data_IF_687893405182
#
_entry.id   IF_687893405182
#
_cell.length_a   1.000
_cell.length_b   1.000
_cell.length_c   1.000
_cell.angle_alpha   90.00
_cell.angle_beta   90.00
_cell.angle_gamma   90.00
#
_symmetry.space_group_name_H-M   'P 1'
#
loop_
_entity.id
_entity.type
_entity.pdbx_description
1 polymer ?
#
# COMPACT_ATOMS: atom_id res chain seq x y z
N UNK A 1 -9.69 28.75 67.79
CA UNK A 1 -10.20 27.29 67.64
C UNK A 1 -11.09 27.31 66.12
N UNK A 2 -10.49 26.32 65.22
CA UNK A 2 -10.25 26.17 63.95
C UNK A 2 -11.78 25.44 63.20
N UNK A 3 -12.96 26.43 62.65
CA UNK A 3 -13.35 25.65 61.47
C UNK A 3 -13.87 27.13 60.43
N UNK A 4 -13.55 26.26 59.48
CA UNK A 4 -13.80 25.50 58.01
C UNK A 4 -14.59 25.80 57.21
N UNK A 5 -13.86 26.64 56.40
CA UNK A 5 -14.78 27.70 55.13
C UNK A 5 -14.51 26.63 53.95
N UNK A 6 -15.82 25.88 53.11
CA UNK A 6 -15.75 24.99 52.48
C UNK A 6 -15.34 25.86 51.30
N UNK A 7 -14.69 25.66 51.02
CA UNK A 7 -13.50 26.00 49.73
C UNK A 7 -14.48 25.32 48.30
N UNK A 8 -16.01 25.55 48.01
CA UNK A 8 -16.54 24.97 46.28
C UNK A 8 -15.70 25.29 45.36
N UNK A 9 -14.50 24.09 45.48
CA UNK A 9 -14.00 24.00 43.91
C UNK A 9 -15.40 23.14 42.90
N UNK A 10 -15.61 24.42 42.29
CA UNK A 10 -16.11 24.22 40.58
C UNK A 10 -15.33 23.85 40.23
N UNK A 11 -15.36 22.30 39.63
CA UNK A 11 -14.71 21.63 38.94
C UNK A 11 -15.51 21.97 38.04
N UNK A 12 -15.09 23.52 37.21
CA UNK A 12 -15.39 23.36 35.94
C UNK A 12 -14.76 22.28 34.73
N UNK A 13 -15.89 21.33 34.62
CA UNK A 13 -15.60 20.49 33.24
C UNK A 13 -15.83 21.11 32.41
N UNK A 14 -14.63 21.86 31.94
CA UNK A 14 -13.92 21.80 30.39
C UNK A 14 -14.77 20.75 29.55
N UNK A 15 -16.71 20.72 29.44
CA UNK A 15 -16.90 19.88 28.37
C UNK A 15 -16.04 20.35 27.20
N UNK A 16 -14.98 19.64 26.84
CA UNK A 16 -14.55 19.52 25.50
C UNK A 16 -15.63 18.52 24.99
N UNK A 17 -16.67 20.12 24.28
CA UNK A 17 -17.35 19.16 23.16
C UNK A 17 -16.70 18.95 22.24
N UNK A 18 -16.12 17.84 22.11
CA UNK A 18 -15.76 16.83 20.92
C UNK A 18 -16.64 17.05 20.13
N UNK A 19 -16.58 17.59 19.05
CA UNK A 19 -17.76 17.35 17.83
C UNK A 19 -17.82 16.53 17.49
N UNK A 20 -19.16 15.74 18.55
CA UNK A 20 -20.24 14.41 17.45
C UNK A 20 -20.10 13.71 16.52
N UNK A 21 -20.31 14.94 15.58
CA UNK A 21 -19.77 14.51 14.45
C UNK A 21 -18.64 14.51 13.73
N UNK A 22 -17.47 15.04 14.21
CA UNK A 22 -15.76 14.71 13.63
C UNK A 22 -15.84 12.80 14.46
N UNK A 23 -16.33 12.53 15.20
CA UNK A 23 -15.94 11.11 16.02
C UNK A 23 -17.19 10.36 14.83
N UNK A 24 -17.99 10.78 14.36
CA UNK A 24 -19.45 10.28 13.62
C UNK A 24 -18.40 10.13 12.30
N UNK A 25 -17.86 10.67 11.96
CA UNK A 25 -17.23 10.65 10.34
C UNK A 25 -15.88 10.07 10.63
N UNK A 26 -14.89 10.06 11.55
CA UNK A 26 -13.66 9.45 12.05
C UNK A 26 -14.11 7.88 11.42
N UNK A 27 -15.85 7.61 12.67
CA UNK A 27 -15.70 5.91 12.90
C UNK A 27 -16.37 5.86 11.44
N UNK A 28 -17.51 6.46 10.75
CA UNK A 28 -18.16 6.11 8.97
C UNK A 28 -16.59 5.77 8.50
N UNK A 29 -15.91 7.11 8.36
CA UNK A 29 -14.39 6.79 7.63
C UNK A 29 -13.59 4.94 7.74
N UNK A 30 -13.76 4.81 9.22
CA UNK A 30 -12.89 3.41 9.96
C UNK A 30 -14.04 2.46 9.39
N UNK A 31 -15.02 2.43 9.54
CA UNK A 31 -16.04 1.42 8.55
C UNK A 31 -15.53 0.87 7.37
N UNK A 32 -15.98 2.35 6.66
CA UNK A 32 -15.68 2.03 5.30
C UNK A 32 -14.32 1.46 4.58
N UNK A 33 -13.02 2.09 5.10
CA UNK A 33 -11.90 1.45 5.36
C UNK A 33 -12.04 -0.04 5.59
N UNK A 34 -12.47 -0.34 6.82
CA UNK A 34 -12.63 -2.05 6.85
C UNK A 34 -13.38 -2.78 6.36
N UNK A 35 -14.31 -1.92 5.28
CA UNK A 35 -15.76 -2.56 4.72
C UNK A 35 -14.86 -2.95 3.49
N UNK A 36 -14.22 -1.72 3.03
CA UNK A 36 -13.31 -1.63 1.49
C UNK A 36 -12.07 -2.18 1.11
N UNK A 37 -11.41 -2.96 2.13
CA UNK A 37 -10.18 -3.42 1.98
C UNK A 37 -10.39 -4.40 1.19
N UNK A 38 -8.66 -4.66 0.57
CA UNK A 38 -8.77 -5.83 -0.19
C UNK A 38 -8.75 -7.31 0.12
N UNK A 39 -9.21 -8.03 -0.59
CA UNK A 39 -8.94 -9.64 -0.70
C UNK A 39 -7.97 -9.77 -1.77
N UNK A 40 -6.69 -10.09 -1.12
CA UNK A 40 -5.45 -10.38 -1.86
C UNK A 40 -5.19 -11.83 -1.72
N UNK A 41 -5.42 -12.61 -2.75
CA UNK A 41 -4.85 -13.81 -3.04
C UNK A 41 -3.45 -14.10 -3.22
N UNK A 42 -2.82 -14.63 -3.01
CA UNK A 42 -1.72 -14.90 -2.45
C UNK A 42 -1.64 -16.72 -3.80
N UNK A 43 -0.56 -16.65 -4.27
CA UNK A 43 -0.04 -17.35 -4.85
C UNK A 43 -0.06 -18.82 -4.62
N UNK A 44 -0.62 -19.98 -4.99
CA UNK A 44 -0.65 -21.52 -3.81
C UNK A 44 0.90 -21.64 -3.94
N UNK A 45 1.22 -21.38 -4.85
CA UNK A 45 2.98 -21.52 -4.55
C UNK A 45 3.78 -21.11 -3.84
N UNK A 46 3.16 -19.77 -3.08
CA UNK A 46 3.99 -18.71 -2.32
C UNK A 46 4.32 -19.14 -1.02
N UNK A 47 5.89 -18.76 -1.18
CA UNK A 47 7.01 -19.62 -0.34
C UNK A 47 7.07 -18.19 0.19
N UNK A 48 7.01 -17.18 0.32
CA UNK A 48 7.51 -15.89 1.04
C UNK A 48 6.12 -15.13 1.27
N UNK A 49 6.03 -15.54 2.27
CA UNK A 49 4.52 -15.19 2.62
C UNK A 49 4.60 -13.61 3.20
N UNK A 50 3.50 -12.64 3.26
CA UNK A 50 3.74 -11.44 4.13
C UNK A 50 3.43 -11.60 5.39
N UNK A 51 4.68 -10.17 5.81
CA UNK A 51 5.06 -10.57 7.09
C UNK A 51 4.92 -9.33 7.73
N UNK A 52 4.32 -9.17 9.48
CA UNK A 52 4.41 -7.80 9.86
C UNK A 52 5.86 -7.13 10.21
N UNK A 53 6.28 -5.61 9.56
CA UNK A 53 7.29 -4.91 10.01
C UNK A 53 8.03 -5.40 11.20
N UNK A 54 7.31 -4.97 12.46
CA UNK A 54 8.61 -4.90 13.24
C UNK A 54 8.65 -6.39 13.14
N UNK A 55 8.20 -7.34 13.22
CA UNK A 55 8.94 -8.63 13.34
C UNK A 55 9.79 -9.12 12.39
N UNK A 56 9.83 -8.26 10.86
CA UNK A 56 10.81 -8.27 10.14
C UNK A 56 12.24 -7.64 10.29
N UNK A 57 11.89 -6.35 11.41
CA UNK A 57 13.11 -5.44 11.77
C UNK A 57 13.73 -6.83 12.67
N UNK A 58 13.43 -7.85 13.50
CA UNK A 58 13.87 -8.44 14.44
C UNK A 58 14.73 -9.44 13.48
N UNK A 59 14.39 -10.10 12.36
CA UNK A 59 14.90 -10.51 11.48
C UNK A 59 16.15 -10.05 10.61
N UNK A 60 16.65 -8.78 10.87
CA UNK A 60 17.29 -8.03 9.64
C UNK A 60 18.21 -6.69 10.54
N UNK A 61 19.56 -6.59 10.10
CA UNK A 61 20.24 -5.72 10.63
C UNK A 61 20.65 -4.75 9.79
N UNK A 62 21.57 -3.80 9.57
CA UNK A 62 22.19 -2.44 8.97
C UNK A 62 23.32 -2.88 8.72
N UNK A 63 23.47 -2.94 7.52
CA UNK A 63 25.33 -2.70 6.85
C UNK A 63 25.55 -1.97 5.56
N UNK A 64 26.73 -1.30 5.73
CA UNK A 64 27.34 -0.77 4.53
C UNK A 64 27.49 -1.64 3.41
N UNK A 65 27.58 -0.73 2.31
CA UNK A 65 27.77 -1.33 0.93
C UNK A 65 28.88 -2.83 0.68
N UNK A 66 29.46 -2.67 1.83
CA UNK A 66 30.41 -3.84 1.81
C UNK A 66 29.85 -5.09 2.44
N UNK A 67 28.50 -4.98 3.38
CA UNK A 67 28.14 -5.64 4.13
C UNK A 67 28.57 -6.06 5.53
N UNK A 68 29.34 -5.37 6.16
CA UNK A 68 30.23 -4.76 7.47
C UNK A 68 29.10 -4.23 8.46
N UNK A 69 28.39 -5.24 9.42
CA UNK A 69 27.60 -4.75 10.40
C UNK A 69 27.21 -3.06 11.22
N UNK A 70 26.47 -2.24 10.99
CA UNK A 70 26.51 -1.01 11.60
C UNK A 70 25.73 -0.75 12.08
N UNK A 71 26.27 -0.73 13.95
CA UNK A 71 25.53 -0.21 15.09
C UNK A 71 25.65 1.02 15.14
N UNK A 72 23.95 1.37 15.00
CA UNK A 72 22.75 2.12 15.15
C UNK A 72 23.06 2.62 17.08
N UNK A 73 23.76 3.55 17.19
CA UNK A 73 23.68 4.08 18.68
C UNK A 73 22.52 4.48 19.44
N UNK A 74 20.86 4.72 18.55
CA UNK A 74 20.29 5.40 19.01
C UNK A 74 19.33 4.67 18.55
N UNK A 75 19.49 3.03 17.95
CA UNK A 75 17.90 2.65 17.56
C UNK A 75 17.00 3.14 16.62
N UNK A 76 17.16 4.41 15.93
CA UNK A 76 16.97 4.78 15.16
C UNK A 76 17.98 4.48 13.89
N UNK A 77 16.61 4.44 12.89
CA UNK A 77 17.08 4.18 11.28
C UNK A 77 17.91 5.38 10.67
N UNK A 78 18.73 4.54 9.88
CA UNK A 78 19.66 5.86 9.20
C UNK A 78 18.45 7.08 8.63
N UNK A 79 18.88 8.32 8.40
CA UNK A 79 17.91 8.85 8.19
C UNK A 79 18.69 10.32 7.15
N UNK A 80 18.01 10.74 5.62
CA UNK A 80 18.70 11.69 5.08
C UNK A 80 19.14 10.92 3.43
N UNK A 81 20.36 11.86 2.87
CA UNK A 81 20.79 11.60 1.69
C UNK A 81 22.17 10.03 2.30
N UNK A 82 22.36 10.10 3.14
CA UNK A 82 23.11 8.72 3.93
C UNK A 82 22.42 7.26 3.50
N UNK A 83 21.25 7.57 3.97
CA UNK A 83 19.99 5.86 3.52
C UNK A 83 20.87 5.50 1.93
N UNK A 84 21.22 5.94 1.05
CA UNK A 84 21.32 5.03 0.21
C UNK A 84 22.65 4.04 0.55
N UNK A 85 23.40 4.19 1.54
CA UNK A 85 24.91 3.90 1.85
C UNK A 85 24.17 2.84 2.72
N UNK A 86 23.08 2.31 3.17
CA UNK A 86 22.60 1.48 4.31
C UNK A 86 21.77 0.45 3.34
N UNK A 87 21.87 -0.83 4.17
CA UNK A 87 21.08 -1.91 3.66
C UNK A 87 20.85 -2.47 4.64
N UNK A 88 19.45 -3.00 4.67
CA UNK A 88 18.92 -4.17 5.43
C UNK A 88 19.17 -5.50 4.67
N UNK A 89 20.08 -5.96 6.01
CA UNK A 89 20.84 -7.22 5.44
C UNK A 89 20.17 -8.12 6.84
N UNK A 90 19.69 -9.38 6.19
CA UNK A 90 19.13 -10.65 6.84
C UNK A 90 20.25 -11.33 7.95
N UNK A 91 20.02 -11.74 9.35
CA UNK A 91 20.75 -12.29 10.06
C UNK A 91 21.08 -13.56 10.01
N UNK A 92 19.78 -14.28 9.21
CA UNK A 92 20.23 -15.51 8.92
C UNK A 92 20.33 -16.01 7.50
N UNK A 93 20.24 -16.87 6.99
CA UNK A 93 20.23 -17.62 5.71
C UNK A 93 18.76 -17.17 5.28
N UNK A 94 18.57 -16.98 4.05
CA UNK A 94 16.92 -17.59 3.31
C UNK A 94 16.37 -18.56 3.50
N UNK A 95 17.31 -19.51 3.36
CA UNK A 95 16.58 -20.93 3.71
C UNK A 95 16.61 -20.88 4.84
N UNK A 96 17.10 -20.70 6.27
CA UNK A 96 16.47 -20.79 7.67
C UNK A 96 15.36 -19.68 7.68
N UNK A 97 15.47 -18.61 7.45
CA UNK A 97 13.89 -18.21 7.48
C UNK A 97 12.68 -18.74 7.00
N UNK A 98 13.02 -19.15 5.67
CA UNK A 98 11.60 -19.96 4.83
C UNK A 98 11.08 -21.25 5.99
N UNK A 99 12.10 -21.93 6.95
CA UNK A 99 11.72 -23.17 7.51
C UNK A 99 10.85 -22.68 9.04
N UNK A 100 10.89 -21.48 9.14
CA UNK A 100 10.20 -20.95 10.30
C UNK A 100 8.54 -21.19 9.66
N UNK A 101 7.81 -22.10 10.64
CA UNK A 101 6.38 -22.64 10.34
C UNK A 101 5.48 -21.88 11.10
N UNK A 102 6.09 -21.00 12.41
CA UNK A 102 5.26 -20.12 13.17
C UNK A 102 3.94 -19.24 12.10
N UNK A 103 2.76 -19.56 12.77
CA UNK A 103 1.53 -18.41 13.02
C UNK A 103 1.59 -17.08 12.86
N UNK A 104 1.96 -16.14 11.58
CA UNK A 104 2.38 -14.76 12.22
C UNK A 104 0.58 -14.06 12.41
N UNK A 105 0.56 -13.11 12.92
CA UNK A 105 -0.66 -12.05 11.91
C UNK A 105 0.21 -11.16 10.97
N UNK A 106 -0.42 -11.28 10.40
CA UNK A 106 0.35 -10.34 8.67
C UNK A 106 -0.92 -9.11 9.39
N UNK A 107 -0.19 -8.15 9.30
CA UNK A 107 -0.94 -7.01 9.10
C UNK A 107 -1.28 -6.65 7.75
N UNK A 108 -2.45 -5.72 7.25
CA UNK A 108 -2.38 -4.49 6.16
C UNK A 108 -2.38 -3.41 6.94
N UNK A 109 -1.36 -2.98 6.07
CA UNK A 109 -1.52 -1.06 6.73
C UNK A 109 -2.00 -0.24 5.58
N UNK A 110 -3.33 0.35 6.61
CA UNK A 110 -4.33 1.23 5.95
C UNK A 110 -4.13 2.60 6.07
N UNK A 111 -3.47 3.63 5.36
CA UNK A 111 -2.75 4.99 5.34
C UNK A 111 -4.17 5.66 4.83
N UNK A 112 -4.75 6.49 6.06
CA UNK A 112 -6.14 7.65 5.32
C UNK A 112 -5.53 9.03 5.17
N UNK A 113 -5.80 9.42 4.28
CA UNK A 113 -5.87 10.83 3.72
C UNK A 113 -6.99 11.20 3.24
N UNK A 114 -7.53 12.50 4.42
CA UNK A 114 -8.75 13.28 3.83
C UNK A 114 -8.12 14.00 3.18
N UNK A 115 -9.48 14.33 2.56
CA UNK A 115 -9.50 15.51 0.82
C UNK A 115 -10.14 16.36 1.60
N UNK A 116 -10.24 17.60 1.19
CA UNK A 116 -11.03 19.15 1.12
C UNK A 116 -11.85 18.56 0.12
N UNK A 117 -13.40 18.99 0.20
CA UNK A 117 -14.03 18.78 -1.42
C UNK A 117 -14.48 20.57 -1.43
N UNK A 118 -13.54 21.26 -0.66
CA UNK A 118 -13.22 22.45 -1.26
C UNK A 118 -11.33 23.12 -1.88
N UNK A 119 -12.04 23.63 -3.12
CA UNK A 119 -10.81 23.96 -3.91
C UNK A 119 -10.37 24.58 -2.96
N UNK A 120 -8.97 25.35 -2.52
CA UNK A 120 -8.30 26.12 -2.39
C UNK A 120 -8.85 27.72 -2.10
N UNK A 121 -9.58 28.20 -1.00
CA UNK A 121 -10.12 29.25 -0.88
C UNK A 121 -9.20 30.55 -1.78
N UNK A 122 -9.26 31.16 -2.74
CA UNK A 122 -8.84 31.92 -3.16
C UNK A 122 -9.17 33.32 -3.39
N UNK A 123 -10.62 33.53 -2.33
CA UNK A 123 -11.00 34.37 -2.04
C UNK A 123 -10.65 35.07 -0.41
N UNK A 124 -10.58 36.74 -0.82
CA UNK A 124 -10.49 37.08 0.58
C UNK A 124 -11.45 37.83 1.01
N UNK A 125 -12.40 37.38 1.28
CA UNK A 125 -13.32 38.20 1.44
C UNK A 125 -14.51 36.86 2.50
N UNK A 126 -14.47 37.80 3.63
CA UNK A 126 -14.60 37.66 4.97
C UNK A 126 -16.32 36.89 5.00
N UNK A 127 -17.22 37.73 4.09
CA UNK A 127 -18.64 37.56 3.98
C UNK A 127 -18.85 36.45 3.25
N UNK A 128 -17.87 36.27 1.89
CA UNK A 128 -18.48 35.02 1.23
C UNK A 128 -17.80 33.77 1.86
N UNK A 129 -16.48 33.93 2.73
CA UNK A 129 -16.01 32.63 3.43
C UNK A 129 -16.99 32.37 4.54
N UNK A 130 -17.99 33.16 5.23
CA UNK A 130 -18.96 33.28 6.01
C UNK A 130 -20.34 32.06 5.08
N UNK A 131 -20.64 33.13 4.74
CA UNK A 131 -21.32 32.15 3.28
C UNK A 131 -20.80 30.58 2.94
N UNK A 132 -19.48 30.58 2.20
CA UNK A 132 -18.85 28.99 2.23
C UNK A 132 -18.81 28.18 3.41
N UNK A 133 -18.42 28.74 4.15
CA UNK A 133 -18.65 28.01 5.97
C UNK A 133 -19.83 27.42 6.13
N UNK A 134 -21.18 28.32 5.68
CA UNK A 134 -22.03 27.63 5.98
C UNK A 134 -23.06 26.85 5.08
N UNK A 135 -22.29 27.00 4.00
CA UNK A 135 -22.85 26.25 2.79
C UNK A 135 -22.11 24.74 2.90
N UNK A 136 -20.87 24.57 3.84
CA UNK A 136 -20.12 23.29 4.24
C UNK A 136 -21.33 22.66 5.10
N UNK A 137 -21.19 23.48 6.94
CA UNK A 137 -21.87 22.89 7.02
C UNK A 137 -23.58 22.54 7.46
N UNK A 138 -24.25 23.45 6.49
CA UNK A 138 -25.45 22.95 6.20
C UNK A 138 -25.99 22.01 4.90
N UNK A 139 -24.97 21.06 4.13
CA UNK A 139 -24.99 20.27 3.39
C UNK A 139 -25.21 19.19 4.16
N UNK A 140 -26.52 18.44 4.75
CA UNK A 140 -26.68 17.21 5.30
C UNK A 140 -26.61 16.15 5.01
N UNK A 141 -25.38 15.90 3.90
CA UNK A 141 -24.76 14.60 3.44
C UNK A 141 -23.61 14.57 4.47
N UNK A 142 -23.50 13.13 5.14
CA UNK A 142 -22.19 12.35 5.20
C UNK A 142 -21.34 12.31 3.94
N UNK A 143 -20.32 12.89 3.61
CA UNK A 143 -20.12 13.21 2.33
C UNK A 143 -18.57 12.49 2.79
N UNK A 144 -18.06 11.56 2.52
CA UNK A 144 -16.69 10.99 3.13
C UNK A 144 -16.08 11.33 1.49
N UNK A 145 -14.70 12.16 1.84
CA UNK A 145 -13.88 12.64 1.19
C UNK A 145 -12.65 12.62 1.59
N UNK A 146 -12.14 11.17 0.92
CA UNK A 146 -10.50 10.39 1.54
C UNK A 146 -10.19 9.61 0.29
N UNK A 147 -8.71 9.62 0.68
CA UNK A 147 -8.10 8.26 0.08
C UNK A 147 -7.64 7.85 0.71
N UNK A 148 -7.60 6.47 0.71
CA UNK A 148 -6.72 5.39 1.72
C UNK A 148 -6.01 4.37 0.60
N UNK A 149 -4.76 4.35 1.22
CA UNK A 149 -3.69 3.15 0.93
C UNK A 149 -3.62 2.36 1.89
N UNK A 150 -3.78 0.87 1.08
CA UNK A 150 -4.12 0.09 1.44
C UNK A 150 -1.73 -0.72 1.18
N UNK A 151 -1.22 -1.10 2.14
CA UNK A 151 0.12 -1.80 2.06
C UNK A 151 0.22 -3.00 2.83
N UNK A 152 1.04 -3.94 1.73
CA UNK A 152 1.16 -5.37 2.16
C UNK A 152 2.66 -5.42 1.93
N UNK A 153 3.07 -6.08 3.31
CA UNK A 153 5.06 -6.00 2.95
C UNK A 153 4.93 -7.39 3.79
N UNK A 154 6.00 -7.84 2.30
CA UNK A 154 7.13 -9.37 2.08
C UNK A 154 8.24 -8.85 2.47
N UNK A 155 8.24 -9.74 3.32
CA UNK A 155 10.02 -9.83 4.34
C UNK A 155 10.78 -10.39 2.77
N UNK A 156 10.84 -10.73 1.68
CA UNK A 156 11.39 -10.89 0.50
C UNK A 156 11.01 -11.05 -0.49
N UNK A 157 10.98 -10.37 -1.77
CA UNK A 157 10.37 -10.70 -3.03
C UNK A 157 12.23 -11.41 -3.70
N UNK A 158 11.63 -12.78 -4.16
CA UNK A 158 12.79 -13.57 -5.02
C UNK A 158 13.12 -13.17 -6.32
N UNK A 159 12.41 -12.22 -6.96
CA UNK A 159 12.88 -11.72 -8.28
C UNK A 159 12.70 -12.80 -9.19
N UNK A 160 13.47 -12.65 -10.10
CA UNK A 160 12.80 -13.67 -11.42
C UNK A 160 14.20 -13.65 -12.54
N UNK A 161 14.25 -15.38 -12.27
CA UNK A 161 14.76 -15.93 -13.19
C UNK A 161 14.93 -15.56 -15.05
N UNK A 162 16.14 -14.98 -15.33
CA UNK A 162 16.36 -14.46 -16.68
C UNK A 162 17.61 -14.46 -17.06
N UNK A 163 17.54 -15.42 -18.86
CA UNK A 163 18.44 -15.84 -19.28
C UNK A 163 19.50 -14.67 -20.15
N UNK A 164 20.78 -14.90 -19.97
CA UNK A 164 21.47 -14.14 -20.42
C UNK A 164 22.45 -14.13 -21.46
N UNK A 165 22.51 -13.80 -22.90
CA UNK A 165 23.54 -14.47 -23.75
C UNK A 165 24.72 -13.03 -23.70
N UNK A 166 25.93 -13.28 -23.29
CA UNK A 166 26.96 -11.88 -22.72
C UNK A 166 26.56 -11.44 -21.64
N UNK A 167 26.10 -9.86 -22.43
CA UNK A 167 25.67 -8.62 -21.08
C UNK A 167 24.03 -8.72 -21.47
N UNK A 168 23.75 -9.10 -22.61
CA UNK A 168 22.06 -8.83 -23.10
C UNK A 168 21.12 -9.91 -22.47
N UNK A 169 19.75 -9.30 -22.07
CA UNK A 169 18.93 -10.81 -21.66
C UNK A 169 18.48 -11.72 -23.01
N UNK A 170 18.16 -12.51 -22.99
CA UNK A 170 18.11 -13.48 -23.84
C UNK A 170 16.52 -14.20 -23.84
N UNK A 171 16.02 -14.44 -24.87
CA UNK A 171 14.93 -15.54 -24.39
C UNK A 171 15.14 -16.94 -24.29
N UNK A 172 14.47 -17.49 -23.29
CA UNK A 172 14.56 -19.53 -23.57
C UNK A 172 14.25 -19.95 -24.88
N UNK A 173 14.80 -20.55 -25.33
CA UNK A 173 14.83 -21.37 -26.40
C UNK A 173 14.52 -22.93 -25.81
N UNK A 174 13.31 -23.54 -26.23
CA UNK A 174 12.56 -24.75 -26.04
C UNK A 174 12.82 -25.20 -23.81
N UNK A 175 12.74 -23.92 -23.55
CA UNK A 175 13.06 -23.73 -22.43
C UNK A 175 14.41 -23.89 -21.47
N UNK A 176 15.31 -23.98 -22.61
CA UNK A 176 17.16 -23.93 -22.43
C UNK A 176 17.45 -22.57 -22.25
N UNK A 177 18.27 -22.31 -21.37
CA UNK A 177 18.96 -21.09 -21.24
C UNK A 177 20.12 -21.46 -21.84
N UNK A 178 20.62 -20.81 -23.37
CA UNK A 178 21.96 -20.66 -24.22
C UNK A 178 22.67 -19.55 -23.53
N UNK A 179 23.10 -19.35 -22.11
CA UNK A 179 24.31 -18.49 -21.69
C UNK A 179 24.24 -18.71 -19.89
N UNK A 180 23.47 -17.68 -19.12
CA UNK A 180 23.85 -17.65 -18.38
C UNK A 180 22.19 -17.71 -17.31
N UNK A 181 21.55 -18.13 -16.51
CA UNK A 181 20.86 -17.61 -15.65
C UNK A 181 20.82 -16.51 -14.83
N UNK A 182 20.32 -15.66 -14.49
CA UNK A 182 20.56 -14.50 -13.13
C UNK A 182 19.44 -14.31 -12.59
N UNK A 183 18.95 -14.15 -11.55
CA UNK A 183 18.25 -14.11 -10.58
C UNK A 183 18.10 -12.10 -10.78
N UNK A 184 17.11 -11.82 -11.23
CA UNK A 184 17.16 -9.84 -10.92
C UNK A 184 16.02 -9.74 -10.54
N UNK A 185 16.03 -8.29 -9.55
CA UNK A 185 14.54 -7.99 -9.05
C UNK A 185 14.30 -8.47 -7.44
N UNK A 186 15.03 -9.29 -7.32
CA UNK A 186 15.42 -9.58 -5.55
C UNK A 186 15.97 -8.71 -4.44
N UNK A 187 14.95 -8.72 -3.59
CA UNK A 187 15.54 -7.88 -2.48
C UNK A 187 15.02 -8.11 -0.90
N UNK A 188 15.44 -8.15 -0.27
CA UNK A 188 14.91 -7.78 1.18
C UNK A 188 13.87 -6.97 1.82
N UNK A 189 12.74 -7.09 1.83
CA UNK A 189 11.75 -6.27 2.10
C UNK A 189 11.37 -5.73 0.97
N UNK A 190 9.75 -5.98 0.54
CA UNK A 190 9.23 -5.36 -0.30
C UNK A 190 7.94 -5.06 -0.08
N UNK A 191 7.55 -3.62 -0.87
CA UNK A 191 6.30 -2.91 -0.19
C UNK A 191 5.42 -2.64 -1.83
N UNK A 192 3.95 -3.71 -1.27
CA UNK A 192 2.94 -3.73 -2.25
C UNK A 192 1.86 -3.22 -2.53
N UNK A 193 0.80 -2.43 -2.88
CA UNK A 193 -0.13 -1.35 -2.53
C UNK A 193 -1.31 -0.91 -3.18
N UNK A 194 -2.25 -0.79 -3.08
CA UNK A 194 -3.09 -0.20 -3.89
C UNK A 194 -3.98 0.83 -3.20
N UNK A 195 -4.59 1.94 -3.41
CA UNK A 195 -5.38 2.60 -3.18
C UNK A 195 -6.91 3.27 -4.10
N UNK A 196 -7.87 3.20 -2.96
CA UNK A 196 -9.23 3.55 -2.89
C UNK A 196 -9.46 5.20 -3.02
N UNK A 197 -9.94 5.93 -3.58
CA UNK A 197 -10.56 7.29 -3.63
C UNK A 197 -12.09 6.94 -3.07
N UNK A 198 -12.39 8.10 -2.56
CA UNK A 198 -13.87 8.32 -2.10
C UNK A 198 -14.36 9.98 -2.19
N UNK A 199 -15.11 9.61 -3.12
CA UNK A 199 -15.54 11.37 -3.43
C UNK A 199 -16.72 12.12 -3.24
N UNK A 200 -17.25 11.90 -2.01
CA UNK A 200 -18.37 12.22 -1.35
C UNK A 200 -19.56 11.16 -0.95
N UNK A 201 -19.19 9.62 -1.39
CA UNK A 201 -20.21 8.05 -1.36
C UNK A 201 -19.64 7.43 -0.88
N UNK A 202 -20.36 6.42 0.07
CA UNK A 202 -20.23 5.09 0.90
C UNK A 202 -19.56 4.56 0.45
N UNK A 203 -19.06 4.36 -1.30
CA UNK A 203 -18.44 3.38 -1.97
C UNK A 203 -17.45 4.47 -2.53
N UNK A 204 -16.11 3.62 -3.14
CA UNK A 204 -15.24 4.29 -3.99
C UNK A 204 -15.66 4.99 -5.06
N UNK A 205 -14.98 5.30 -5.65
CA UNK A 205 -14.96 6.15 -7.32
C UNK A 205 -13.94 5.39 -8.17
N UNK A 206 -12.95 5.27 -7.42
CA UNK A 206 -11.87 4.55 -7.53
C UNK A 206 -10.64 3.72 -7.23
N UNK A 207 -10.04 3.13 -7.54
CA UNK A 207 -9.01 2.12 -7.56
C UNK A 207 -7.67 2.55 -8.30
N UNK A 208 -6.77 2.71 -7.66
CA UNK A 208 -5.47 2.66 -7.96
C UNK A 208 -4.61 1.33 -7.65
N UNK A 209 -3.70 0.95 -8.54
CA UNK A 209 -3.28 -0.51 -8.29
C UNK A 209 -1.80 -0.09 -8.93
N UNK A 210 -0.79 0.10 -8.13
CA UNK A 210 0.62 -0.27 -8.16
C UNK A 210 0.96 -1.62 -8.83
N UNK A 211 1.45 -1.27 -9.64
CA UNK A 211 2.44 -2.54 -10.60
C UNK A 211 3.76 -2.66 -10.96
N UNK A 212 4.35 -2.78 -9.79
CA UNK A 212 5.97 -2.31 -10.29
C UNK A 212 6.43 -1.08 -10.64
N UNK A 213 6.83 -1.33 -11.88
CA UNK A 213 7.57 0.55 -12.12
C UNK A 213 5.89 0.90 -13.29
N UNK A 214 5.07 0.97 -12.89
CA UNK A 214 3.34 1.34 -13.50
C UNK A 214 2.37 1.54 -12.54
N UNK A 215 1.53 1.98 -12.59
CA UNK A 215 0.46 1.95 -12.16
C UNK A 215 -0.73 1.89 -13.18
N UNK A 216 -2.29 1.38 -13.08
CA UNK A 216 -3.43 1.65 -13.03
C UNK A 216 -4.59 1.75 -12.27
N UNK A 217 -5.41 2.80 -12.97
CA UNK A 217 -6.85 3.25 -12.55
C UNK A 217 -7.67 2.50 -12.79
N UNK A 218 -8.64 2.06 -11.89
CA UNK A 218 -9.59 1.53 -12.51
C UNK A 218 -11.07 2.26 -11.77
N UNK A 219 -12.28 3.06 -12.53
CA UNK A 219 -13.29 3.45 -12.22
C UNK A 219 -14.76 2.54 -11.90
N UNK A 220 -14.92 2.90 -10.38
CA UNK A 220 -16.02 1.66 -9.94
C UNK A 220 -17.13 1.90 -10.52
N UNK A 221 -17.90 0.80 -11.06
CA UNK A 221 -19.12 0.43 -11.54
C UNK A 221 -20.09 0.31 -10.49
N UNK A 222 -20.92 1.12 -9.96
CA UNK A 222 -22.03 0.80 -8.85
C UNK A 222 -23.14 0.07 -9.23
N UNK A 223 -23.44 -0.16 -10.52
CA UNK A 223 -24.57 -0.90 -10.63
C UNK A 223 -23.81 -2.37 -10.94
N UNK A 224 -23.09 -2.59 -11.47
CA UNK A 224 -22.40 -3.71 -12.01
C UNK A 224 -21.38 -4.34 -10.56
N UNK A 225 -20.83 -3.76 -9.56
CA UNK A 225 -20.01 -3.88 -8.62
C UNK A 225 -19.05 -4.67 -8.46
N UNK A 226 -18.13 -3.76 -9.77
CA UNK A 226 -17.11 -4.27 -9.99
C UNK A 226 -15.85 -2.66 -10.64
N UNK A 227 -14.62 -3.06 -10.30
CA UNK A 227 -14.09 -1.61 -10.85
C UNK A 227 -13.32 -2.13 -12.54
N UNK A 228 -14.09 -1.05 -13.52
CA UNK A 228 -13.60 -1.11 -14.87
C UNK A 228 -12.30 0.05 -14.57
N UNK A 229 -11.25 -0.66 -15.98
CA UNK A 229 -10.27 0.01 -16.50
C UNK A 229 -10.72 1.38 -17.15
N UNK A 230 -10.05 2.45 -16.51
CA UNK A 230 -9.63 3.79 -16.82
C UNK A 230 -8.52 4.15 -17.65
N UNK A 231 -7.52 4.21 -16.68
CA UNK A 231 -6.29 4.53 -17.31
C UNK A 231 -5.35 4.23 -16.72
N UNK A 232 -3.68 4.05 -17.46
CA UNK A 232 -2.92 3.82 -16.99
C UNK A 232 -1.55 4.94 -16.68
N UNK A 233 -0.44 4.45 -15.77
CA UNK A 233 0.64 5.33 -15.67
C UNK A 233 1.57 4.76 -15.91
N UNK A 234 2.94 5.10 -16.77
CA UNK A 234 3.86 4.27 -16.86
C UNK A 234 5.46 5.47 -16.57
N UNK A 235 5.98 4.86 -15.76
CA UNK A 235 7.36 5.68 -15.78
C UNK A 235 8.00 6.19 -16.92
N UNK A 236 8.76 7.07 -17.32
CA UNK A 236 9.37 7.14 -18.39
C UNK A 236 10.40 6.72 -18.46
N UNK A 237 10.62 5.92 -19.91
CA UNK A 237 12.09 4.40 -20.01
C UNK A 237 11.44 3.14 -20.07
N UNK A 238 10.43 3.42 -19.48
CA UNK A 238 10.02 1.59 -19.86
C UNK A 238 9.91 0.92 -20.83
N UNK A 239 10.19 -0.03 -21.35
CA UNK A 239 10.43 -0.88 -22.55
C UNK A 239 8.92 -1.68 -23.01
N UNK A 240 8.55 -1.82 -21.60
CA UNK A 240 7.35 -2.74 -22.24
C UNK A 240 5.83 -2.29 -21.32
N UNK A 241 4.88 -1.96 -22.06
CA UNK A 241 3.66 -1.41 -20.99
C UNK A 241 2.91 -2.97 -21.06
N UNK A 242 2.66 -3.14 -19.79
CA UNK A 242 2.17 -4.19 -19.64
C UNK A 242 0.47 -4.21 -20.07
N UNK A 243 -0.39 -5.65 -20.13
CA UNK A 243 -1.30 -5.65 -20.53
C UNK A 243 -2.45 -5.52 -19.22
N UNK A 244 -3.00 -4.87 -18.58
CA UNK A 244 -3.52 -4.91 -17.48
C UNK A 244 -5.03 -5.60 -17.88
N UNK A 245 -5.27 -6.21 -16.88
CA UNK A 245 -6.84 -6.79 -16.70
C UNK A 245 -8.11 -5.45 -17.17
N UNK A 246 -8.98 -5.94 -17.71
CA UNK A 246 -9.95 -5.04 -17.54
C UNK A 246 -10.81 -4.66 -16.60
N UNK A 247 -10.87 -5.71 -15.69
CA UNK A 247 -11.87 -5.59 -14.49
C UNK A 247 -11.11 -6.07 -13.11
N UNK A 248 -11.55 -5.04 -12.31
CA UNK A 248 -11.11 -5.96 -10.81
C UNK A 248 -12.64 -6.14 -9.80
N UNK A 249 -12.60 -7.48 -9.96
CA UNK A 249 -14.60 -7.98 -9.17
C UNK A 249 -13.82 -7.30 -7.61
N UNK A 250 -15.40 -7.31 -7.00
CA UNK A 250 -15.62 -7.04 -5.68
C UNK A 250 -16.23 -8.06 -4.91
N UNK A 251 -16.11 -8.59 -3.79
CA UNK A 251 -16.86 -9.56 -3.02
C UNK A 251 -16.96 -9.04 -2.07
N UNK A 252 -18.06 -8.60 -1.51
CA UNK A 252 -18.62 -8.67 -0.45
C UNK A 252 -18.35 -6.62 -0.09
N UNK A 253 -17.74 -5.82 -0.82
CA UNK A 253 -17.42 -4.55 -1.28
C UNK A 253 -15.86 -4.50 -1.30
N UNK A 254 -15.01 -6.03 -0.88
CA UNK A 254 -13.47 -5.78 -0.92
C UNK A 254 -13.26 -6.11 -2.27
N UNK A 255 -12.72 -5.16 -3.12
CA UNK A 255 -11.68 -5.55 -4.12
C UNK A 255 -10.73 -6.16 -4.18
N UNK A 256 -11.27 -7.53 -4.81
CA UNK A 256 -10.21 -8.79 -5.27
C UNK A 256 -9.42 -8.59 -5.91
N UNK A 257 -7.89 -8.83 -5.60
CA UNK A 257 -6.47 -8.61 -6.16
C UNK A 257 -5.72 -10.28 -6.11
N UNK A 258 -4.70 -10.33 -6.83
CA UNK A 258 -3.93 -11.77 -7.13
C UNK A 258 -2.22 -11.47 -7.06
N UNK A 259 -1.46 -11.30 -5.88
CA UNK A 259 -0.14 -11.42 -5.22
C UNK A 259 0.31 -12.44 -6.68
N UNK A 260 1.50 -12.00 -7.19
CA UNK A 260 2.33 -12.81 -7.87
C UNK A 260 3.20 -13.46 -7.36
N UNK A 261 3.33 -14.78 -7.59
CA UNK A 261 4.59 -15.67 -7.43
C UNK A 261 5.46 -15.21 -7.10
N UNK A 262 6.49 -14.98 -6.00
CA UNK A 262 7.68 -14.37 -5.82
C UNK A 262 8.17 -12.92 -5.98
N UNK A 263 7.34 -12.15 -6.93
CA UNK A 263 7.51 -11.01 -6.92
C UNK A 263 6.59 -10.24 -6.65
N UNK A 264 5.48 -10.73 -6.12
CA UNK A 264 4.16 -10.03 -5.38
C UNK A 264 3.45 -9.24 -5.90
N UNK A 265 3.59 -8.24 -6.94
CA UNK A 265 3.45 -7.49 -7.85
C UNK A 265 1.66 -7.80 -7.74
N UNK A 266 0.92 -6.90 -7.74
CA UNK A 266 -0.52 -6.77 -7.31
C UNK A 266 -1.13 -7.05 -8.71
N UNK A 267 -2.17 -7.77 -9.03
CA UNK A 267 -2.57 -8.04 -10.27
C UNK A 267 -3.95 -8.06 -10.41
N UNK A 268 -5.14 -7.61 -11.54
CA UNK A 268 -6.57 -7.34 -11.38
C UNK A 268 -7.43 -8.84 -11.52
N UNK A 269 -6.79 -9.61 -11.98
CA UNK A 269 -6.89 -11.07 -12.54
C UNK A 269 -6.00 -12.20 -12.12
N UNK A 270 -6.52 -13.42 -12.03
CA UNK A 270 -5.52 -14.47 -12.05
C UNK A 270 -4.76 -14.40 -13.33
N UNK A 271 -4.00 -15.34 -13.34
CA UNK A 271 -3.28 -16.09 -14.73
C UNK A 271 -1.77 -15.09 -14.94
N UNK A 272 -1.16 -15.27 -16.64
CA UNK A 272 0.17 -14.52 -16.32
C UNK A 272 0.00 -12.90 -17.35
N UNK A 273 0.75 -12.12 -16.48
CA UNK A 273 0.96 -11.10 -16.70
C UNK A 273 2.13 -10.81 -17.39
N UNK A 274 2.29 -9.65 -18.20
CA UNK A 274 3.34 -8.98 -18.81
C UNK A 274 4.31 -8.55 -17.44
N UNK A 275 5.53 -8.66 -17.48
CA UNK A 275 6.45 -7.86 -16.24
C UNK A 275 6.68 -7.14 -17.29
N UNK A 276 7.10 -5.69 -16.05
CA UNK A 276 7.17 -4.65 -17.03
C UNK A 276 8.22 -4.25 -17.22
N UNK A 277 9.25 -4.90 -16.31
CA UNK A 277 10.95 -3.94 -16.58
C UNK A 277 11.95 -5.11 -17.96
N UNK A 278 11.10 -6.32 -18.12
CA UNK A 278 11.94 -7.14 -18.96
C UNK A 278 10.81 -7.97 -19.60
N UNK A 279 11.19 -7.82 -21.52
CA UNK A 279 10.58 -8.45 -22.32
C UNK A 279 10.42 -9.83 -22.21
N UNK A 280 8.97 -10.40 -22.09
CA UNK A 280 8.97 -11.80 -22.23
C UNK A 280 9.05 -12.03 -20.80
N UNK A 281 9.04 -11.34 -19.85
CA UNK A 281 8.69 -11.86 -18.49
C UNK A 281 7.59 -11.82 -17.88
N UNK A 282 7.17 -12.84 -17.48
CA UNK A 282 5.57 -12.79 -16.92
C UNK A 282 5.86 -12.65 -15.88
N UNK A 283 4.52 -12.65 -14.66
CA UNK A 283 3.84 -12.42 -13.21
C UNK A 283 3.01 -13.46 -13.28
N UNK A 284 3.23 -14.54 -12.44
CA UNK A 284 2.15 -15.52 -12.83
C UNK A 284 1.45 -15.77 -10.86
N UNK A 285 -0.12 -15.33 -10.95
CA UNK A 285 -1.20 -15.51 -9.80
C UNK A 285 -2.36 -16.43 -9.90
N UNK A 286 -3.02 -16.51 -8.94
CA UNK A 286 -4.20 -17.24 -9.01
C UNK A 286 -4.15 -18.68 -9.21
#
# INVERSE_FOLDING_TARGET
MIIGGVLYFLLLCVNVVINSQLVDITEGIDRLVKQWSPLIWLSPDEKYMPLGVEEFLSHVHVADENGKNIRLSNSRLPSGYNSKLFYLVTKETLDSLKSDNTSHSVPVYAIVTHCSSYKSFHTSDKNNLKSDINAIYNKRENNFYFYVSYWTFFPYNEGKEICFLGRVPAPKIFSRCFGRLKTMGNHVGDWEHMSLSFAGNAFPDKLFLAVHDAGVYYQYDEKRRYFKFESKVIRKGVVQVPKFPQIVRSQGGHPVLFSAYGSHGLWASPGEHDFIRVPKLTDKNG
#
